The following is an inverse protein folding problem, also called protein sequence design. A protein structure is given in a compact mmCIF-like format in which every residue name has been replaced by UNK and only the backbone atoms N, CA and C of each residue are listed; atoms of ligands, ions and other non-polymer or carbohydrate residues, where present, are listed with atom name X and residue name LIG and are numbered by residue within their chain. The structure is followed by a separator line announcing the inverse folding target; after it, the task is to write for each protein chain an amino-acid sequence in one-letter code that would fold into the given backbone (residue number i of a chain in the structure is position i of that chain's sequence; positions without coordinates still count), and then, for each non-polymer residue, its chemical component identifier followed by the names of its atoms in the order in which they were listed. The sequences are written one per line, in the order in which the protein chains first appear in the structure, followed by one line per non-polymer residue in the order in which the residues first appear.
data_IF_940400441138
#
_entry.id   IF_940400441138
#
_cell.length_a   1.000
_cell.length_b   1.000
_cell.length_c   1.000
_cell.angle_alpha   90.00
_cell.angle_beta   90.00
_cell.angle_gamma   90.00
#
_symmetry.space_group_name_H-M   'P 1'
#
loop_
_entity.id
_entity.type
_entity.pdbx_description
1 polymer ?
#
# COMPACT_ATOMS: atom_id res chain seq x y z
N UNK A 1 -3.89 31.83 -16.49
CA UNK A 1 -3.19 30.54 -15.72
C UNK A 1 -2.22 29.69 -16.67
N UNK A 2 -1.24 29.56 -17.05
CA UNK A 2 -0.57 28.09 -17.60
C UNK A 2 -0.65 27.16 -17.22
N UNK A 3 -1.21 26.35 -17.90
CA UNK A 3 -1.71 24.92 -17.27
C UNK A 3 -0.27 24.24 -17.53
N UNK A 4 0.05 23.55 -16.15
CA UNK A 4 1.28 22.69 -16.12
C UNK A 4 1.38 21.43 -17.13
N UNK A 5 0.40 20.77 -18.00
CA UNK A 5 0.83 20.35 -19.55
C UNK A 5 1.05 20.85 -20.56
N UNK A 6 0.88 22.34 -20.56
CA UNK A 6 1.22 22.74 -22.17
C UNK A 6 2.80 22.46 -22.78
N UNK A 7 3.64 21.87 -22.28
CA UNK A 7 5.33 21.76 -22.30
C UNK A 7 5.09 19.69 -22.34
N UNK A 8 4.01 19.21 -22.15
CA UNK A 8 3.91 17.31 -22.70
C UNK A 8 3.44 17.20 -23.78
N UNK A 9 4.45 16.28 -24.14
CA UNK A 9 3.69 15.15 -25.47
C UNK A 9 2.26 14.19 -24.75
N UNK A 10 1.16 14.12 -25.19
CA UNK A 10 0.23 13.11 -24.80
C UNK A 10 0.75 11.74 -25.13
N UNK A 11 0.42 11.17 -24.58
CA UNK A 11 0.47 9.32 -24.79
C UNK A 11 -0.23 9.21 -26.07
N UNK A 12 -0.87 9.81 -26.56
CA UNK A 12 -1.67 9.56 -27.97
C UNK A 12 -0.76 10.07 -29.29
N UNK A 13 0.34 10.73 -29.12
CA UNK A 13 1.31 11.45 -29.73
C UNK A 13 2.76 10.78 -29.88
N UNK A 14 2.51 9.95 -28.93
CA UNK A 14 3.71 9.11 -29.00
C UNK A 14 3.96 7.76 -29.68
N UNK A 15 5.23 6.69 -29.68
CA UNK A 15 4.96 5.63 -30.22
C UNK A 15 4.78 4.75 -29.96
N UNK A 16 4.03 3.20 -30.38
CA UNK A 16 3.74 2.88 -29.30
C UNK A 16 4.51 2.07 -28.15
N UNK A 17 5.75 1.87 -28.46
CA UNK A 17 7.09 1.08 -28.03
C UNK A 17 7.46 2.35 -26.82
N UNK A 18 7.58 3.94 -27.00
CA UNK A 18 7.64 4.85 -26.47
C UNK A 18 6.87 4.75 -24.53
N UNK A 19 5.25 4.79 -25.35
CA UNK A 19 4.04 5.06 -24.50
C UNK A 19 4.59 3.71 -23.73
N UNK A 20 4.68 2.77 -24.16
CA UNK A 20 5.07 1.54 -23.44
C UNK A 20 6.32 1.46 -21.85
N UNK A 21 7.45 1.80 -22.88
CA UNK A 21 7.97 2.12 -21.58
C UNK A 21 8.10 3.19 -21.01
N UNK A 22 7.08 4.28 -20.85
CA UNK A 22 6.85 4.88 -19.95
C UNK A 22 6.11 4.24 -19.17
N UNK A 23 4.63 3.87 -19.73
CA UNK A 23 3.79 3.33 -18.54
C UNK A 23 4.74 2.07 -17.91
N UNK A 24 5.53 1.08 -18.28
CA UNK A 24 6.05 0.34 -17.43
C UNK A 24 7.08 1.11 -16.44
N UNK A 25 8.15 2.45 -16.89
CA UNK A 25 8.73 3.00 -15.40
C UNK A 25 7.95 3.53 -15.05
N UNK A 26 6.82 3.94 -15.41
CA UNK A 26 5.56 4.49 -14.27
C UNK A 26 5.18 3.31 -13.31
N UNK A 27 4.41 2.18 -13.85
CA UNK A 27 4.47 1.26 -13.10
C UNK A 27 5.67 0.47 -12.00
N UNK A 28 6.14 0.81 -12.77
CA UNK A 28 7.85 0.34 -11.69
C UNK A 28 8.23 1.04 -10.68
N UNK A 29 8.07 2.24 -10.71
CA UNK A 29 7.98 3.25 -10.23
C UNK A 29 7.27 3.35 -8.89
N UNK A 30 5.88 3.22 -9.48
CA UNK A 30 4.50 3.26 -8.38
C UNK A 30 4.86 2.24 -7.59
N UNK A 31 4.94 1.15 -8.08
CA UNK A 31 4.79 -0.31 -7.25
C UNK A 31 6.18 -0.26 -5.85
N UNK A 32 7.46 0.43 -6.42
CA UNK A 32 8.60 0.79 -5.47
C UNK A 32 8.20 1.77 -4.28
N UNK A 33 7.34 2.47 -4.85
CA UNK A 33 6.69 3.88 -4.17
C UNK A 33 5.32 3.29 -3.06
N UNK A 34 4.55 2.06 -3.45
CA UNK A 34 3.88 0.97 -2.79
C UNK A 34 4.15 0.34 -1.68
N UNK A 35 5.70 -0.46 -2.19
CA UNK A 35 6.55 -1.43 -1.54
C UNK A 35 6.84 -0.71 -0.54
N UNK A 36 7.84 0.34 -0.77
CA UNK A 36 8.21 1.26 0.39
C UNK A 36 7.47 1.81 1.43
N UNK A 37 5.98 1.81 0.90
CA UNK A 37 5.34 2.22 1.95
C UNK A 37 4.42 1.31 2.79
N UNK A 38 4.57 0.80 2.25
CA UNK A 38 4.30 -1.15 2.81
C UNK A 38 5.18 -1.15 3.87
N UNK A 39 6.37 -1.71 3.42
CA UNK A 39 7.68 -1.84 4.30
C UNK A 39 7.54 -0.61 6.18
N UNK A 40 7.75 0.42 5.44
CA UNK A 40 7.17 1.44 6.73
C UNK A 40 6.29 1.07 7.55
N UNK A 41 5.06 0.81 6.64
CA UNK A 41 3.86 0.44 7.45
C UNK A 41 4.13 -0.34 8.94
N UNK A 42 4.97 -1.91 7.84
CA UNK A 42 5.21 -2.84 8.71
C UNK A 42 6.35 -2.48 9.95
N UNK A 43 7.51 -1.89 9.57
CA UNK A 43 8.43 -1.18 10.49
C UNK A 43 7.73 -0.10 11.77
N UNK A 44 6.87 0.82 11.34
CA UNK A 44 5.80 1.36 12.40
C UNK A 44 5.42 0.85 13.47
N UNK A 45 4.38 -0.09 12.78
CA UNK A 45 3.63 -1.29 13.63
C UNK A 45 4.58 -2.20 14.63
N UNK A 46 6.01 -2.94 14.18
CA UNK A 46 7.03 -3.46 14.40
C UNK A 46 8.00 -2.32 15.87
N UNK A 47 7.69 -1.10 15.62
CA UNK A 47 8.33 -0.57 16.65
C UNK A 47 7.57 0.10 17.59
N UNK A 48 6.00 0.28 17.50
CA UNK A 48 4.72 0.66 18.51
C UNK A 48 4.78 -0.07 19.21
N UNK A 49 5.03 -1.59 18.61
CA UNK A 49 4.84 -2.74 19.74
C UNK A 49 6.11 -3.48 20.41
N UNK A 50 6.64 -2.56 21.20
CA UNK A 50 8.18 -2.64 21.27
C UNK A 50 7.88 -1.99 22.69
N UNK A 51 8.35 -2.65 23.47
CA UNK A 51 8.39 -2.07 24.82
C UNK A 51 9.48 -1.14 24.98
N UNK A 52 9.10 -0.07 25.93
CA UNK A 52 9.79 1.25 26.27
C UNK A 52 9.81 1.86 27.83
N UNK A 53 10.82 2.52 28.31
CA UNK A 53 10.62 2.47 29.61
C UNK A 53 10.84 4.27 29.85
N UNK A 54 9.94 4.81 30.38
CA UNK A 54 9.30 6.42 30.82
C UNK A 54 9.16 6.17 32.18
N UNK A 55 9.74 7.28 32.66
CA UNK A 55 9.69 7.47 34.31
C UNK A 55 7.83 8.28 34.37
N UNK A 56 7.60 7.14 35.57
CA UNK A 56 5.95 7.29 35.75
C UNK A 56 5.14 7.20 34.83
N UNK A 57 5.22 6.86 33.74
CA UNK A 57 4.15 6.66 32.66
C UNK A 57 4.04 5.27 32.59
N UNK A 58 5.45 4.52 32.36
CA UNK A 58 5.56 3.30 32.44
C UNK A 58 4.83 2.65 33.66
N UNK A 59 4.90 2.98 34.92
CA UNK A 59 4.86 2.60 36.16
C UNK A 59 3.40 2.72 36.59
N UNK A 60 2.50 3.85 35.69
CA UNK A 60 1.04 3.95 35.73
C UNK A 60 0.72 2.88 35.07
N UNK A 61 1.18 2.58 33.33
CA UNK A 61 0.59 1.93 32.44
C UNK A 61 0.54 0.31 32.85
N UNK A 62 1.81 -0.31 33.60
CA UNK A 62 2.23 -1.11 34.24
C UNK A 62 0.84 -1.76 35.52
N UNK A 63 0.52 -0.56 36.34
CA UNK A 63 -0.29 -0.66 37.27
C UNK A 63 -2.24 -0.64 37.38
N UNK A 64 -2.08 -0.78 35.47
CA UNK A 64 -3.52 -0.37 34.90
C UNK A 64 -3.40 -1.80 34.75
N UNK A 65 -2.45 -2.56 34.32
CA UNK A 65 -1.99 -4.00 33.70
C UNK A 65 -2.13 -3.90 31.84
N UNK A 66 -1.06 -3.01 31.51
CA UNK A 66 -0.48 -2.70 30.30
C UNK A 66 1.12 -3.11 30.37
N UNK A 67 1.55 -2.99 29.21
CA UNK A 67 3.12 -3.73 28.86
C UNK A 67 4.36 -2.29 28.96
N UNK A 68 3.72 -1.49 28.47
CA UNK A 68 5.04 -0.25 28.64
C UNK A 68 4.89 0.21 27.06
N UNK A 69 4.17 -0.21 25.99
CA UNK A 69 4.65 -0.38 24.73
C UNK A 69 5.15 1.48 23.91
N UNK A 70 5.94 1.46 23.24
CA UNK A 70 5.67 2.67 22.46
C UNK A 70 3.98 3.29 21.85
N UNK A 71 3.20 2.39 21.45
CA UNK A 71 2.41 2.56 21.58
C UNK A 71 1.17 3.32 22.65
N UNK A 72 1.47 2.59 23.32
CA UNK A 72 0.60 3.10 25.28
C UNK A 72 1.58 4.37 25.53
N UNK A 73 2.69 4.55 25.27
CA UNK A 73 3.43 5.55 26.07
C UNK A 73 2.94 6.70 24.80
N UNK A 74 3.26 6.57 23.89
CA UNK A 74 2.72 7.47 22.85
C UNK A 74 0.78 8.48 23.04
N UNK A 75 0.44 7.32 23.19
CA UNK A 75 -1.23 7.44 23.28
C UNK A 75 -1.67 7.79 24.92
N UNK A 76 -0.83 7.73 26.16
CA UNK A 76 -0.92 8.26 27.01
C UNK A 76 0.01 9.96 27.15
N UNK A 77 0.80 9.96 26.34
CA UNK A 77 1.35 11.55 26.48
C UNK A 77 0.22 12.11 25.40
N UNK A 78 0.02 11.66 24.69
CA UNK A 78 -1.06 12.12 23.62
C UNK A 78 -2.35 12.53 24.56
N UNK A 79 -3.01 11.85 25.28
CA UNK A 79 -4.21 11.86 26.34
C UNK A 79 -3.49 12.85 27.79
N UNK A 80 -2.80 13.32 27.64
CA UNK A 80 -2.11 14.66 28.66
C UNK A 80 -1.87 15.65 28.27
N UNK A 81 -1.60 15.64 26.99
CA UNK A 81 -1.50 17.49 25.77
C UNK A 81 -3.12 17.09 25.57
N UNK A 82 -4.09 16.65 25.50
CA UNK A 82 -5.43 16.66 25.16
C UNK A 82 -6.02 17.03 26.39
N UNK A 83 -5.50 16.65 27.44
CA UNK A 83 -6.30 17.25 29.07
C UNK A 83 -5.68 18.79 29.09
N UNK A 84 -4.44 18.73 28.87
CA UNK A 84 -3.59 20.11 28.70
C UNK A 84 -4.44 21.32 27.85
N UNK A 85 -5.30 21.05 27.29
CA UNK A 85 -5.78 21.64 26.06
C UNK A 85 -5.67 21.49 24.86
N UNK A 86 -4.73 20.70 24.27
CA UNK A 86 -4.00 20.75 22.98
C UNK A 86 -5.46 20.18 22.18
N UNK A 87 -5.96 21.02 21.54
CA UNK A 87 -6.94 20.77 20.25
C UNK A 87 -6.56 19.57 19.32
N UNK A 88 -5.39 19.80 18.38
CA UNK A 88 -4.55 19.13 18.16
C UNK A 88 -4.70 17.34 18.53
N UNK A 89 -4.13 17.10 19.84
CA UNK A 89 -3.76 15.73 20.28
C UNK A 89 -5.99 15.50 20.35
N UNK A 90 -6.16 16.18 20.72
CA UNK A 90 -7.62 15.71 21.01
C UNK A 90 -8.31 15.06 19.89
N UNK A 91 -8.24 16.11 18.73
CA UNK A 91 -8.40 15.76 17.12
C UNK A 91 -7.77 14.11 16.82
N UNK A 92 -6.70 14.01 17.20
CA UNK A 92 -5.51 13.01 16.84
C UNK A 92 -6.63 11.59 17.16
N UNK A 93 -6.44 11.96 19.16
CA UNK A 93 -7.12 10.75 19.64
C UNK A 93 -8.75 10.31 19.03
N UNK A 94 -9.25 11.55 18.78
CA UNK A 94 -10.69 11.32 18.12
C UNK A 94 -10.77 10.61 16.82
N UNK A 95 -9.95 10.58 16.24
CA UNK A 95 -9.59 10.34 14.82
C UNK A 95 -8.93 8.72 14.92
N UNK A 96 -8.40 8.61 16.21
CA UNK A 96 -7.74 6.72 16.35
C UNK A 96 -9.25 5.93 17.01
N UNK A 97 -9.52 7.19 17.56
CA UNK A 97 -10.51 5.87 18.29
C UNK A 97 -11.93 5.88 17.43
N UNK A 98 -12.11 6.56 16.03
CA UNK A 98 -13.17 6.27 15.18
C UNK A 98 -14.66 7.17 15.37
N UNK A 99 -13.90 7.94 16.61
CA UNK A 99 -14.93 9.56 16.48
C UNK A 99 -15.00 10.16 15.44
N UNK A 100 -16.16 10.36 14.70
CA UNK A 100 -16.44 11.26 13.91
C UNK A 100 -17.84 12.24 13.85
N UNK A 101 -17.56 13.82 13.62
CA UNK A 101 -18.75 14.57 13.75
C UNK A 101 -19.54 13.99 12.54
N UNK A 102 -19.12 13.28 11.75
CA UNK A 102 -19.57 13.09 10.47
C UNK A 102 -21.09 11.92 10.81
N UNK A 103 -22.21 12.72 10.81
CA UNK A 103 -23.16 11.42 11.21
C UNK A 103 -23.46 10.19 10.25
N UNK A 104 -23.77 8.90 10.64
CA UNK A 104 -23.82 8.14 9.66
C UNK A 104 -24.44 7.89 8.40
N UNK A 105 -25.98 9.42 8.28
CA UNK A 105 -26.01 9.39 7.70
C UNK A 105 -25.28 10.47 6.19
N UNK A 106 -24.01 11.05 6.56
CA UNK A 106 -23.09 11.84 5.30
C UNK A 106 -22.32 10.21 5.37
N UNK A 107 -22.07 9.67 6.06
CA UNK A 107 -21.07 8.32 5.12
C UNK A 107 -22.05 7.21 4.70
N UNK A 108 -23.30 7.27 4.80
CA UNK A 108 -23.84 6.81 3.54
C UNK A 108 -24.29 7.89 2.33
N UNK A 109 -24.21 8.70 3.04
CA UNK A 109 -24.27 9.50 1.39
C UNK A 109 -22.85 9.72 0.48
N UNK A 110 -22.29 9.82 1.45
CA UNK A 110 -21.05 9.64 0.61
C UNK A 110 -20.49 8.42 -0.03
N UNK A 111 -20.65 7.10 0.97
CA UNK A 111 -21.01 5.50 -0.42
C UNK A 111 -21.42 5.63 -1.36
N UNK A 112 -22.98 6.25 -1.51
CA UNK A 112 -23.88 6.32 -2.45
C UNK A 112 -23.14 7.49 -3.63
N UNK A 113 -22.86 8.40 -3.37
CA UNK A 113 -22.25 9.36 -4.28
C UNK A 113 -20.65 8.53 -4.87
N UNK A 114 -20.20 7.76 -3.95
CA UNK A 114 -19.09 7.18 -4.86
C UNK A 114 -19.48 5.76 -5.48
N UNK A 115 -20.33 5.11 -5.03
CA UNK A 115 -20.95 3.86 -5.92
C UNK A 115 -21.79 4.29 -6.75
N UNK A 116 -22.60 5.46 -6.97
CA UNK A 116 -23.39 6.24 -8.18
C UNK A 116 -22.02 6.33 -9.27
N UNK A 117 -20.78 7.05 -8.84
CA UNK A 117 -19.62 6.87 -9.71
C UNK A 117 -19.24 6.39 -10.03
N UNK A 118 -18.59 4.68 -9.29
CA UNK A 118 -18.60 3.48 -9.77
C UNK A 118 -19.24 3.15 -10.94
N UNK A 119 -20.45 3.26 -10.79
CA UNK A 119 -21.45 2.66 -11.56
C UNK A 119 -21.65 3.67 -13.03
N UNK A 120 -20.83 4.85 -12.51
CA UNK A 120 -21.33 5.68 -13.93
C UNK A 120 -19.35 5.28 -14.74
N UNK A 121 -18.87 5.18 -14.01
CA UNK A 121 -17.63 4.80 -14.36
C UNK A 121 -16.98 3.16 -15.44
N UNK A 122 -18.17 2.27 -15.55
CA UNK A 122 -18.42 1.32 -15.97
C UNK A 122 -17.33 -0.03 -15.24
N UNK A 123 -16.80 0.89 -13.52
CA UNK A 123 -16.03 -0.79 -13.11
C UNK A 123 -17.33 -1.46 -12.62
N UNK A 124 -17.55 -2.44 -13.74
CA UNK A 124 -18.39 -3.68 -13.47
C UNK A 124 -17.53 -4.78 -12.69
N UNK A 125 -17.87 -4.84 -11.27
CA UNK A 125 -17.42 -6.53 -10.83
C UNK A 125 -17.50 -7.41 -11.84
N UNK A 126 -16.68 -7.33 -12.68
CA UNK A 126 -16.73 -8.56 -13.64
C UNK A 126 -15.88 -9.60 -12.75
N UNK A 127 -16.21 -10.74 -12.37
CA UNK A 127 -16.31 -11.74 -12.00
C UNK A 127 -14.49 -12.16 -12.71
N UNK A 128 -14.15 -13.13 -11.50
CA UNK A 128 -12.76 -13.48 -11.57
C UNK A 128 -12.78 -14.40 -13.29
N UNK A 129 -12.84 -14.40 -13.77
CA UNK A 129 -12.79 -15.36 -15.01
C UNK A 129 -11.64 -15.27 -15.79
N UNK A 130 -10.76 -15.65 -15.18
CA UNK A 130 -9.19 -15.85 -15.23
C UNK A 130 -8.73 -15.82 -16.79
N UNK A 131 -8.26 -14.83 -17.35
CA UNK A 131 -7.94 -14.18 -18.54
C UNK A 131 -6.91 -15.23 -19.16
N UNK A 132 -7.42 -16.21 -19.75
CA UNK A 132 -6.68 -17.47 -20.76
C UNK A 132 -5.72 -17.09 -21.66
N UNK A 133 -6.04 -15.81 -21.92
CA UNK A 133 -5.32 -15.51 -23.17
C UNK A 133 -3.87 -15.06 -22.58
N UNK A 134 -3.65 -14.69 -21.33
CA UNK A 134 -2.36 -14.35 -20.82
C UNK A 134 -1.41 -15.26 -21.04
N UNK A 135 -1.81 -16.59 -20.61
CA UNK A 135 -1.36 -17.91 -20.10
C UNK A 135 -1.29 -18.66 -21.81
N UNK A 136 -1.98 -18.26 -22.74
CA UNK A 136 -1.70 -19.09 -23.97
C UNK A 136 -0.54 -17.89 -24.91
N UNK A 137 -0.94 -16.54 -24.61
CA UNK A 137 0.68 -15.60 -25.23
C UNK A 137 1.63 -16.29 -24.11
N UNK A 138 1.99 -16.68 -22.82
CA UNK A 138 3.30 -16.99 -22.38
C UNK A 138 3.61 -18.26 -23.08
N UNK A 139 2.49 -19.73 -22.79
CA UNK A 139 2.89 -21.07 -23.84
C UNK A 139 3.36 -20.70 -25.28
N UNK A 140 3.01 -19.61 -25.87
CA UNK A 140 3.28 -19.59 -27.40
C UNK A 140 5.00 -18.75 -27.49
N UNK A 141 5.48 -17.89 -26.21
CA UNK A 141 6.84 -18.10 -26.01
C UNK A 141 7.68 -18.88 -25.53
N UNK A 142 7.12 -19.80 -24.83
CA UNK A 142 7.79 -21.04 -24.05
C UNK A 142 8.36 -21.96 -24.74
N UNK A 143 7.81 -21.96 -25.93
CA UNK A 143 8.17 -23.02 -27.23
C UNK A 143 9.22 -22.91 -27.81
N UNK A 144 9.65 -21.58 -28.11
CA UNK A 144 10.64 -21.58 -29.02
C UNK A 144 11.95 -21.22 -28.16
N UNK A 145 11.95 -20.91 -26.35
CA UNK A 145 13.43 -20.45 -26.33
C UNK A 145 13.93 -21.90 -25.56
N UNK A 146 13.09 -22.96 -25.37
CA UNK A 146 13.41 -24.10 -24.73
C UNK A 146 14.32 -25.35 -25.99
N UNK A 147 14.25 -25.36 -27.02
CA UNK A 147 14.11 -26.18 -28.34
C UNK A 147 15.65 -25.90 -28.64
N UNK A 148 16.70 -24.86 -27.90
CA UNK A 148 17.72 -24.26 -27.98
C UNK A 148 19.02 -24.44 -26.84
N UNK A 149 18.92 -24.93 -25.85
CA UNK A 149 18.87 -25.53 -24.78
C UNK A 149 19.81 -26.93 -24.66
N UNK A 150 20.94 -26.51 -25.47
CA UNK A 150 22.06 -27.52 -24.56
C UNK A 150 22.22 -29.24 -24.30
N UNK A 151 22.45 -29.86 -25.50
CA UNK A 151 22.68 -31.46 -24.95
C UNK A 151 23.96 -31.29 -23.68
N UNK A 152 24.00 -31.43 -22.24
CA UNK A 152 24.43 -32.11 -21.36
C UNK A 152 25.05 -33.44 -21.40
N UNK A 153 25.98 -33.64 -21.86
CA UNK A 153 26.45 -35.49 -21.64
C UNK A 153 27.05 -35.62 -20.29
N UNK A 154 26.80 -36.34 -19.74
CA UNK A 154 27.53 -36.55 -18.49
C UNK A 154 28.86 -37.39 -18.76
N UNK A 155 29.21 -36.33 -18.26
CA UNK A 155 30.81 -36.88 -17.85
C UNK A 155 30.94 -38.30 -16.92
N UNK A 156 31.17 -39.10 -17.57
CA UNK A 156 31.72 -40.68 -16.58
C UNK A 156 31.99 -40.53 -15.39
N UNK A 157 31.66 -40.57 -14.41
CA UNK A 157 32.81 -41.19 -13.29
C UNK A 157 33.89 -42.17 -13.06
N UNK A 158 35.12 -41.48 -13.36
CA UNK A 158 36.24 -42.80 -13.36
C UNK A 158 36.35 -42.72 -11.95
N UNK A 159 35.81 -44.28 -11.47
CA UNK A 159 36.14 -44.49 -10.12
C UNK A 159 37.51 -45.44 -10.40
N UNK A 160 38.88 -45.03 -9.72
CA UNK A 160 40.20 -45.78 -9.24
C UNK A 160 40.88 -44.78 -8.45
#
# INVERSE_FOLDING_TARGET
MAHGYENLIPFSKRSKDEAREYGSKGGKASGESRRRKAAMRDTMNRLLTMQAEVEGLSDILRADGGESTYEELITMAMIEKALRGDVNAFNAIKATVGQTDKSAVDLEEQNLRMAAQKAKMGVDEEDDQEDDGFMEALKGSAEEDWKDGGTYEPEEETDI
#
